data_IF_140851309928
#
_entry.id   IF_140851309928
#
_cell.length_a   1.000
_cell.length_b   1.000
_cell.length_c   1.000
_cell.angle_alpha   90.00
_cell.angle_beta   90.00
_cell.angle_gamma   90.00
#
_symmetry.space_group_name_H-M   'P 1'
#
loop_
_entity.id
_entity.type
_entity.pdbx_description
1 polymer ?
#
# COMPACT_ATOMS: atom_id res chain seq x y z
N UNK A 1 -22.39 4.79 -2.77
CA UNK A 1 -21.47 5.73 -3.87
C UNK A 1 -20.57 5.98 -2.23
N UNK A 2 -19.34 5.45 -1.58
CA UNK A 2 -18.45 6.14 -0.92
C UNK A 2 -17.87 7.22 -1.47
N UNK A 3 -18.00 8.47 -1.02
CA UNK A 3 -17.39 9.79 -1.69
C UNK A 3 -16.77 10.12 -0.20
N UNK A 4 -15.83 10.49 -0.49
CA UNK A 4 -14.69 10.97 0.42
C UNK A 4 -14.67 12.33 0.64
N UNK A 5 -15.49 13.10 0.75
CA UNK A 5 -16.19 14.41 1.21
C UNK A 5 -15.81 14.90 2.27
N UNK A 6 -15.24 13.85 3.40
CA UNK A 6 -14.92 13.30 4.73
C UNK A 6 -13.59 13.45 5.10
N UNK A 7 -12.19 14.24 4.13
CA UNK A 7 -11.22 14.07 4.52
C UNK A 7 -10.44 13.04 5.19
N UNK A 8 -10.59 11.36 4.69
CA UNK A 8 -10.01 10.65 5.22
C UNK A 8 -8.05 10.40 4.71
N UNK A 9 -7.90 9.27 5.33
CA UNK A 9 -6.55 9.30 5.23
C UNK A 9 -6.44 8.83 3.85
N UNK A 10 -6.69 8.46 2.65
CA UNK A 10 -6.86 7.77 1.29
C UNK A 10 -7.23 9.48 0.55
N UNK A 11 -7.76 10.22 0.88
CA UNK A 11 -8.05 11.42 0.35
C UNK A 11 -7.03 11.84 -1.08
N UNK A 12 -5.99 11.91 -0.27
CA UNK A 12 -4.76 12.09 -1.76
C UNK A 12 -5.16 11.43 -3.23
N UNK A 13 -5.06 10.00 -2.71
CA UNK A 13 -5.41 9.01 -3.71
C UNK A 13 -6.88 8.82 -4.11
N UNK A 14 -7.43 9.67 -3.81
CA UNK A 14 -8.84 9.44 -4.37
C UNK A 14 -8.99 10.49 -4.96
N UNK A 15 -8.46 12.09 -4.53
CA UNK A 15 -8.11 13.32 -5.34
C UNK A 15 -7.95 13.12 -7.06
N UNK A 16 -6.25 12.38 -6.77
CA UNK A 16 -6.10 12.14 -8.21
C UNK A 16 -6.27 11.44 -9.21
N UNK A 17 -7.02 10.24 -8.50
CA UNK A 17 -7.99 9.26 -9.20
C UNK A 17 -9.28 10.24 -10.26
N UNK A 18 -9.77 11.16 -8.97
CA UNK A 18 -10.90 11.66 -9.55
C UNK A 18 -10.70 12.51 -10.82
N UNK A 19 -9.53 13.87 -10.31
CA UNK A 19 -9.21 14.49 -11.73
C UNK A 19 -8.50 14.01 -12.63
N UNK A 20 -8.31 12.64 -12.73
CA UNK A 20 -8.08 11.54 -13.83
C UNK A 20 -9.52 11.13 -14.72
N UNK A 21 -10.31 10.73 -14.13
CA UNK A 21 -11.78 10.43 -14.41
C UNK A 21 -12.39 11.84 -14.85
N UNK A 22 -12.33 12.51 -14.13
CA UNK A 22 -13.19 14.21 -15.07
C UNK A 22 -12.06 14.41 -16.58
N UNK A 23 -10.72 14.51 -16.36
CA UNK A 23 -10.09 14.22 -17.68
C UNK A 23 -10.61 13.79 -18.68
N UNK A 24 -10.33 12.35 -18.56
CA UNK A 24 -10.62 11.56 -19.67
C UNK A 24 -12.32 10.59 -19.84
N UNK A 25 -13.30 11.06 -18.48
CA UNK A 25 -14.30 10.24 -18.70
C UNK A 25 -14.18 8.74 -18.16
N UNK A 26 -15.25 7.94 -17.83
CA UNK A 26 -15.40 6.15 -17.07
C UNK A 26 -14.45 5.37 -18.11
N UNK A 27 -15.05 5.68 -19.39
CA UNK A 27 -14.26 4.25 -20.28
C UNK A 27 -13.30 4.32 -20.98
N UNK A 28 -12.63 5.69 -20.57
CA UNK A 28 -10.63 5.78 -21.50
C UNK A 28 -10.32 5.69 -19.74
N UNK A 29 -10.76 6.26 -18.73
CA UNK A 29 -10.76 6.21 -17.42
C UNK A 29 -9.99 4.78 -17.25
N UNK A 30 -10.96 4.01 -17.19
CA UNK A 30 -10.33 2.33 -16.64
C UNK A 30 -9.20 2.10 -17.00
N UNK A 31 -8.57 2.59 -18.10
CA UNK A 31 -7.54 2.10 -19.16
C UNK A 31 -6.41 2.86 -18.31
N UNK A 32 -6.67 4.35 -18.53
CA UNK A 32 -5.40 5.65 -18.42
C UNK A 32 -5.32 6.13 -17.00
N UNK A 33 -6.45 5.71 -16.16
CA UNK A 33 -6.05 5.99 -14.97
C UNK A 33 -6.24 4.86 -13.92
N UNK A 34 -5.69 3.38 -14.75
CA UNK A 34 -5.75 2.07 -13.96
C UNK A 34 -4.60 2.35 -12.74
N UNK A 35 -3.23 3.21 -12.56
CA UNK A 35 -2.09 3.12 -11.89
C UNK A 35 -3.01 3.80 -10.58
N UNK A 36 -3.37 4.73 -10.91
CA UNK A 36 -3.97 5.90 -9.69
C UNK A 36 -5.47 4.77 -9.24
N UNK A 37 -5.88 4.51 -9.81
CA UNK A 37 -7.25 3.73 -9.39
C UNK A 37 -6.74 2.20 -8.34
N UNK A 38 -5.21 1.98 -8.54
CA UNK A 38 -4.57 0.56 -8.40
C UNK A 38 -3.87 1.49 -6.83
N UNK A 39 -3.64 3.00 -6.70
CA UNK A 39 -3.10 3.33 -5.61
C UNK A 39 -4.25 3.47 -4.62
N UNK A 40 -5.05 4.34 -5.02
CA UNK A 40 -6.42 4.24 -4.12
C UNK A 40 -6.90 3.04 -3.61
N UNK A 41 -7.25 2.06 -4.56
CA UNK A 41 -7.18 0.79 -3.92
C UNK A 41 -6.99 0.29 -2.82
N UNK A 42 -4.95 0.32 -2.91
CA UNK A 42 -4.29 -0.14 -2.40
C UNK A 42 -4.31 0.32 -0.87
N UNK A 43 -4.49 1.96 -1.10
CA UNK A 43 -4.77 2.88 0.44
C UNK A 43 -6.16 2.33 1.13
N UNK A 44 -6.76 1.91 0.29
CA UNK A 44 -8.15 1.52 1.18
C UNK A 44 -8.23 0.15 1.69
N UNK A 45 -6.98 -1.26 1.02
CA UNK A 45 -7.64 -2.70 1.47
C UNK A 45 -5.87 -3.14 2.24
N UNK A 46 -5.04 -1.68 2.52
CA UNK A 46 -3.58 -2.63 2.41
C UNK A 46 -2.82 -3.73 1.95
N UNK A 47 -3.68 -4.45 0.90
CA UNK A 47 -3.25 -5.61 0.57
C UNK A 47 -1.81 -5.69 0.12
N UNK A 48 -0.74 -5.18 -0.57
CA UNK A 48 0.11 -4.72 -1.14
C UNK A 48 1.14 -4.38 0.25
N UNK A 49 0.91 -3.58 0.84
CA UNK A 49 1.25 -3.44 2.22
C UNK A 49 1.35 -4.93 3.58
N UNK A 50 0.27 -5.14 3.47
CA UNK A 50 0.22 -6.42 4.62
C UNK A 50 1.15 -7.50 3.74
N UNK A 51 1.34 -8.02 2.49
CA UNK A 51 1.42 -8.94 1.60
C UNK A 51 3.48 -8.69 2.12
N UNK A 52 3.61 -7.31 1.73
CA UNK A 52 5.41 -7.46 2.18
C UNK A 52 5.77 -7.12 3.26
N UNK A 53 4.92 -7.30 4.39
CA UNK A 53 4.99 -7.65 5.76
C UNK A 53 5.34 -9.04 6.01
N UNK A 54 4.34 -9.29 5.32
CA UNK A 54 4.17 -11.03 5.86
C UNK A 54 5.61 -11.51 4.87
N UNK A 55 6.42 -11.17 3.18
CA UNK A 55 7.27 -11.22 3.27
C UNK A 55 8.93 -11.00 4.08
N UNK A 56 8.82 -9.98 4.68
CA UNK A 56 9.69 -9.27 5.54
C UNK A 56 9.98 -10.28 6.57
N UNK A 57 8.91 -10.18 7.54
CA UNK A 57 8.48 -11.75 8.05
C UNK A 57 9.23 -13.00 8.25
N UNK A 58 8.45 -13.73 7.39
CA UNK A 58 8.92 -14.86 6.21
C UNK A 58 10.73 -14.85 6.60
N UNK A 59 10.91 -13.98 5.61
CA UNK A 59 11.97 -13.78 5.68
C UNK A 59 13.47 -13.60 6.97
N UNK A 60 13.09 -12.96 7.78
CA UNK A 60 13.26 -12.84 9.21
C UNK A 60 13.07 -14.29 9.77
N UNK A 61 12.03 -14.71 10.15
CA UNK A 61 12.17 -15.86 10.95
C UNK A 61 12.93 -17.40 10.07
N UNK A 62 13.03 -17.02 8.57
CA UNK A 62 13.75 -18.16 8.01
C UNK A 62 15.68 -17.42 8.84
N UNK A 63 16.18 -16.20 8.40
CA UNK A 63 17.59 -15.75 9.17
C UNK A 63 17.49 -16.18 10.63
N UNK A 64 16.57 -16.09 11.32
CA UNK A 64 16.80 -16.26 12.53
C UNK A 64 16.98 -18.26 12.81
N UNK A 65 16.53 -18.40 11.82
CA UNK A 65 16.44 -20.59 12.25
C UNK A 65 17.71 -20.66 11.80
N UNK A 66 18.35 -19.98 10.82
CA UNK A 66 19.70 -20.41 10.09
C UNK A 66 20.49 -19.77 11.08
N UNK A 67 19.81 -19.22 12.12
CA UNK A 67 21.12 -18.70 13.01
C UNK A 67 22.35 -17.70 12.63
N UNK A 68 21.54 -16.56 11.85
CA UNK A 68 22.60 -15.29 11.49
C UNK A 68 21.45 -14.50 11.93
N UNK A 69 20.55 -14.43 12.58
CA UNK A 69 19.39 -13.25 12.92
C UNK A 69 19.86 -13.33 14.61
N UNK A 70 20.80 -13.24 15.39
CA UNK A 70 20.61 -13.04 16.87
C UNK A 70 20.52 -12.69 18.00
N UNK A 71 20.74 -12.49 19.39
CA UNK A 71 20.40 -11.39 19.98
C UNK A 71 18.83 -10.43 19.72
N UNK A 72 19.04 -9.26 20.08
CA UNK A 72 18.41 -7.99 19.66
C UNK A 72 18.29 -7.81 18.35
N UNK A 73 18.66 -8.49 17.11
CA UNK A 73 18.67 -8.48 16.13
C UNK A 73 17.83 -9.15 15.55
N UNK A 74 17.27 -9.95 16.06
CA UNK A 74 16.32 -10.89 16.00
C UNK A 74 14.63 -10.30 15.49
N UNK A 75 14.41 -8.93 15.98
CA UNK A 75 13.28 -8.32 16.52
C UNK A 75 13.32 -6.81 16.23
N UNK A 76 14.22 -6.13 15.38
CA UNK A 76 14.22 -4.48 14.89
C UNK A 76 12.62 -3.84 14.93
N UNK A 77 12.47 -2.99 15.29
CA UNK A 77 11.49 -1.92 15.32
C UNK A 77 11.02 -1.36 13.67
N UNK A 78 10.13 -1.66 12.77
CA UNK A 78 10.57 -1.06 11.38
C UNK A 78 10.20 0.18 11.23
N UNK A 79 11.15 0.76 10.96
CA UNK A 79 11.53 2.56 10.49
C UNK A 79 9.74 2.52 10.04
N UNK A 80 9.62 4.09 10.21
CA UNK A 80 8.28 4.63 9.66
C UNK A 80 8.09 4.11 8.31
N UNK A 81 9.45 4.24 7.37
CA UNK A 81 9.34 4.06 5.98
C UNK A 81 9.15 2.44 5.38
N UNK A 82 9.07 1.38 6.39
CA UNK A 82 9.15 0.05 5.94
C UNK A 82 7.56 -0.37 5.66
N UNK A 83 6.81 0.84 6.16
CA UNK A 83 5.07 0.39 5.50
C UNK A 83 4.85 1.45 4.58
#
# INVERSE_FOLDING_TARGET
MISHQMLGRCQKEEARYMDCLEAYGLERGKVKCAPLFGDYHECHTLNKQFKRFIAIRREREKQIAEGKLTGDDRYVTPKIDSY
#
